data_IF_843315486956
#
_entry.id   IF_843315486956
#
_cell.length_a   1.000
_cell.length_b   1.000
_cell.length_c   1.000
_cell.angle_alpha   90.00
_cell.angle_beta   90.00
_cell.angle_gamma   90.00
#
_symmetry.space_group_name_H-M   'P 1'
#
loop_
_entity.id
_entity.type
_entity.pdbx_description
1 polymer ?
#
# COMPACT_ATOMS: atom_id res chain seq x y z
N UNK A 1 35.79 51.98 -12.09
CA UNK A 1 34.25 52.01 -12.73
C UNK A 1 34.24 51.47 -14.09
N UNK A 2 34.01 49.67 -13.69
CA UNK A 2 33.74 49.59 -15.70
C UNK A 2 33.73 47.43 -14.51
N UNK A 3 32.39 47.06 -13.55
CA UNK A 3 32.86 45.92 -13.54
C UNK A 3 31.45 45.37 -13.14
N UNK A 4 30.47 45.98 -14.05
CA UNK A 4 28.70 46.15 -13.71
C UNK A 4 27.58 45.53 -14.71
N UNK A 5 28.10 45.40 -15.87
CA UNK A 5 27.56 44.90 -17.27
C UNK A 5 27.74 43.72 -17.56
N UNK A 6 28.58 42.31 -17.14
CA UNK A 6 28.50 41.47 -17.80
C UNK A 6 27.46 40.23 -16.55
N UNK A 7 27.23 40.55 -15.47
CA UNK A 7 26.40 39.63 -14.60
C UNK A 7 25.08 40.16 -14.86
N UNK A 8 24.48 40.16 -16.10
CA UNK A 8 22.68 40.64 -16.24
C UNK A 8 22.58 39.65 -17.48
N UNK A 9 23.33 39.24 -18.25
CA UNK A 9 22.97 39.05 -19.46
C UNK A 9 23.14 37.24 -19.19
N UNK A 10 23.49 36.65 -17.91
CA UNK A 10 23.83 35.07 -17.99
C UNK A 10 22.05 34.48 -16.99
N UNK A 11 21.59 35.30 -16.54
CA UNK A 11 20.32 35.24 -15.42
C UNK A 11 19.06 34.84 -16.95
N UNK A 12 18.96 35.41 -17.84
CA UNK A 12 18.18 35.13 -18.80
C UNK A 12 18.21 34.41 -19.56
N UNK A 13 19.22 33.49 -19.59
CA UNK A 13 19.41 31.55 -20.55
C UNK A 13 18.95 30.66 -19.94
N UNK A 14 19.04 30.62 -18.49
CA UNK A 14 18.71 29.30 -18.30
C UNK A 14 17.55 29.32 -17.56
N UNK A 15 16.09 30.03 -17.87
CA UNK A 15 14.76 29.98 -17.66
C UNK A 15 14.60 29.55 -19.26
N UNK A 16 15.00 29.66 -20.20
CA UNK A 16 14.11 29.25 -21.78
C UNK A 16 14.92 28.21 -22.04
N UNK A 17 15.65 27.23 -20.83
CA UNK A 17 15.72 25.42 -21.85
C UNK A 17 15.21 24.75 -21.03
N UNK A 18 15.04 25.25 -19.37
CA UNK A 18 13.98 24.31 -18.80
C UNK A 18 12.56 24.42 -19.19
N UNK A 19 12.07 25.66 -20.36
CA UNK A 19 10.73 25.32 -20.73
C UNK A 19 10.54 24.49 -21.69
N UNK A 20 11.92 24.22 -22.58
CA UNK A 20 11.15 23.04 -23.58
C UNK A 20 11.35 21.54 -23.71
N UNK A 21 12.25 21.45 -22.68
CA UNK A 21 12.58 19.91 -22.03
C UNK A 21 10.99 19.73 -21.01
N UNK A 22 10.82 20.37 -20.60
CA UNK A 22 9.23 20.62 -19.74
C UNK A 22 7.75 20.18 -20.61
N UNK A 23 8.28 20.97 -22.05
CA UNK A 23 6.86 20.60 -23.09
C UNK A 23 6.80 19.28 -23.64
N UNK A 24 8.10 18.49 -23.54
CA UNK A 24 7.94 17.34 -24.60
C UNK A 24 7.83 16.12 -23.70
N UNK A 25 8.34 15.91 -22.09
CA UNK A 25 7.63 15.22 -21.05
C UNK A 25 6.09 15.47 -20.55
N UNK A 26 5.14 16.73 -21.02
CA UNK A 26 3.91 17.09 -20.69
C UNK A 26 2.99 16.61 -21.52
N UNK A 27 3.83 16.31 -23.03
CA UNK A 27 2.96 15.42 -24.13
C UNK A 27 2.96 13.94 -23.64
N UNK A 28 4.01 13.50 -22.97
CA UNK A 28 4.34 12.01 -22.78
C UNK A 28 3.57 11.89 -21.60
N UNK A 29 3.10 12.15 -20.66
CA UNK A 29 2.23 12.72 -19.28
C UNK A 29 0.77 12.89 -19.63
N UNK A 30 0.59 13.37 -20.86
CA UNK A 30 -0.63 13.82 -21.25
C UNK A 30 -1.38 12.67 -22.07
N UNK A 31 -0.59 11.92 -22.71
CA UNK A 31 -0.69 10.57 -23.59
C UNK A 31 -0.94 9.32 -22.88
N UNK A 32 0.01 9.36 -21.63
CA UNK A 32 0.04 8.43 -20.03
C UNK A 32 -1.52 8.62 -19.64
N UNK A 33 -1.50 9.60 -19.41
CA UNK A 33 -2.85 9.61 -18.15
C UNK A 33 -4.11 10.39 -18.80
N UNK A 34 -4.04 10.49 -20.05
CA UNK A 34 -5.58 10.22 -21.12
C UNK A 34 -6.49 11.93 -20.51
N UNK A 35 -5.19 12.77 -20.40
CA UNK A 35 -5.95 14.20 -20.23
C UNK A 35 -4.89 15.33 -21.38
N UNK A 36 -5.85 16.23 -21.18
CA UNK A 36 -4.98 17.21 -21.99
C UNK A 36 -3.71 18.12 -21.51
N UNK A 37 -2.91 18.54 -22.15
CA UNK A 37 -1.36 19.61 -22.34
C UNK A 37 -2.03 20.77 -21.42
N UNK A 38 -3.25 21.31 -21.51
CA UNK A 38 -3.48 22.29 -21.04
C UNK A 38 -3.86 22.24 -19.18
N UNK A 39 -4.86 21.13 -19.45
CA UNK A 39 -5.11 20.36 -17.84
C UNK A 39 -4.12 20.07 -16.73
N UNK A 40 -2.88 19.69 -17.43
CA UNK A 40 -1.48 19.38 -16.91
C UNK A 40 -0.78 20.68 -16.68
N UNK A 41 -0.93 21.42 -17.30
CA UNK A 41 -0.21 23.04 -17.26
C UNK A 41 -1.30 23.53 -16.22
N UNK A 42 -2.81 24.02 -15.94
CA UNK A 42 -3.38 25.03 -14.78
C UNK A 42 -3.21 23.67 -13.80
N UNK A 43 -3.03 22.47 -13.33
CA UNK A 43 -2.56 21.68 -11.96
C UNK A 43 -1.13 22.14 -11.73
N UNK A 44 -0.26 22.28 -13.01
CA UNK A 44 1.26 22.35 -12.25
C UNK A 44 1.46 24.05 -12.01
N UNK A 45 0.36 24.72 -12.40
CA UNK A 45 0.45 26.08 -11.78
C UNK A 45 -0.58 26.82 -10.34
N UNK A 46 -1.22 25.85 -10.23
CA UNK A 46 -1.81 25.76 -8.79
C UNK A 46 -0.77 24.92 -7.39
N UNK A 47 0.28 23.99 -8.10
CA UNK A 47 0.73 23.44 -7.04
C UNK A 47 2.33 23.95 -6.63
N UNK A 48 2.69 23.62 -5.66
CA UNK A 48 3.63 24.23 -4.83
C UNK A 48 4.54 22.81 -4.31
N UNK A 49 5.65 23.17 -4.47
CA UNK A 49 7.23 22.65 -3.72
C UNK A 49 6.97 23.07 -2.68
N UNK A 50 7.06 21.34 -1.72
CA UNK A 50 7.07 21.02 -0.03
C UNK A 50 8.63 20.61 0.09
N UNK A 51 9.19 21.67 0.41
CA UNK A 51 10.77 21.08 1.16
C UNK A 51 10.62 19.89 2.37
N UNK A 52 9.70 19.86 3.03
CA UNK A 52 9.75 19.04 4.59
C UNK A 52 9.15 17.17 3.34
N UNK A 53 8.37 17.31 2.63
CA UNK A 53 8.16 16.33 1.56
C UNK A 53 9.22 15.69 1.03
N UNK A 54 10.60 16.11 0.30
CA UNK A 54 11.49 15.92 0.14
C UNK A 54 12.68 15.46 1.80
N UNK A 55 12.16 16.26 2.58
CA UNK A 55 13.27 15.57 3.47
C UNK A 55 12.62 14.45 4.22
N UNK A 56 11.38 14.01 4.27
CA UNK A 56 10.47 13.14 4.39
C UNK A 56 10.97 11.87 3.66
N UNK A 57 11.14 12.07 2.35
CA UNK A 57 11.37 10.88 1.42
C UNK A 57 12.68 10.60 1.69
N UNK A 58 14.08 11.43 1.92
CA UNK A 58 15.10 10.74 2.15
C UNK A 58 15.61 10.37 3.52
N UNK A 59 14.43 10.37 4.54
CA UNK A 59 14.60 9.67 6.12
C UNK A 59 14.77 8.36 5.68
N UNK A 60 15.47 7.43 6.63
CA UNK A 60 15.40 6.26 6.02
C UNK A 60 14.62 5.36 7.03
N UNK A 61 13.71 5.05 6.30
CA UNK A 61 12.75 4.38 7.59
C UNK A 61 12.59 2.96 7.44
N UNK A 62 13.69 2.16 6.23
CA UNK A 62 13.25 0.37 6.40
C UNK A 62 14.81 0.02 7.00
N UNK A 63 15.34 0.90 8.13
CA UNK A 63 16.76 -0.08 8.77
C UNK A 63 16.32 -0.71 9.79
N UNK A 64 15.12 -0.81 10.33
CA UNK A 64 14.40 -1.78 11.67
C UNK A 64 14.12 -3.28 11.32
N UNK A 65 14.93 -4.05 11.99
CA UNK A 65 14.79 -5.09 12.75
C UNK A 65 13.41 -5.75 12.93
N UNK A 66 13.06 -7.00 12.32
CA UNK A 66 11.33 -7.49 12.19
C UNK A 66 10.89 -7.18 13.45
N UNK A 67 11.42 -7.27 15.02
CA UNK A 67 10.57 -6.79 16.36
C UNK A 67 10.12 -5.28 16.71
N UNK A 68 11.27 -4.56 16.11
CA UNK A 68 11.16 -3.13 16.42
C UNK A 68 9.92 -2.73 15.19
N UNK A 69 9.68 -3.18 14.18
CA UNK A 69 9.05 -3.34 13.31
C UNK A 69 7.57 -3.30 13.76
N UNK A 70 7.49 -4.78 13.87
CA UNK A 70 6.32 -5.46 14.65
C UNK A 70 5.44 -4.78 15.52
N UNK A 71 6.42 -3.65 16.39
CA UNK A 71 5.95 -3.05 17.23
C UNK A 71 5.14 -1.77 17.31
N UNK A 72 5.35 -1.51 15.74
CA UNK A 72 4.65 -0.25 15.58
C UNK A 72 3.05 -0.65 14.98
N UNK A 73 3.04 -1.90 14.43
CA UNK A 73 1.56 -2.04 14.22
C UNK A 73 0.58 -3.18 14.75
N UNK A 74 1.65 -4.60 15.70
CA UNK A 74 0.92 -5.38 16.69
C UNK A 74 1.02 -4.53 17.75
N UNK A 75 -0.09 -3.71 18.11
CA UNK A 75 -0.41 -3.53 19.23
C UNK A 75 -2.11 -3.66 19.85
N UNK A 76 -2.18 -3.49 20.99
CA UNK A 76 -3.61 -3.88 21.46
C UNK A 76 -5.03 -2.94 20.88
N UNK A 77 -4.22 -1.53 20.66
CA UNK A 77 -4.82 -0.74 20.72
C UNK A 77 -5.44 -0.75 18.75
N UNK A 78 -4.58 -1.04 18.23
CA UNK A 78 -4.72 -1.34 16.32
C UNK A 78 -5.47 -3.05 16.44
N UNK A 79 -5.50 -4.04 17.20
CA UNK A 79 -5.91 -5.07 16.71
C UNK A 79 -7.29 -4.62 17.55
N UNK A 80 -7.75 -4.08 19.01
CA UNK A 80 -9.03 -3.90 19.25
C UNK A 80 -9.97 -2.94 17.80
N UNK A 81 -9.23 -2.16 17.82
CA UNK A 81 -9.96 -1.01 16.94
C UNK A 81 -9.96 -1.65 15.28
N UNK A 82 -9.21 -3.06 14.72
CA UNK A 82 -9.79 -4.02 14.05
C UNK A 82 -10.33 -4.42 14.32
N UNK A 83 -11.06 -5.62 15.24
CA UNK A 83 -12.20 -6.16 15.96
C UNK A 83 -13.09 -5.61 15.88
N UNK A 84 -13.74 -4.01 16.24
CA UNK A 84 -14.33 -3.22 15.85
C UNK A 84 -14.82 -2.97 14.83
N UNK A 85 -14.20 -2.47 14.35
CA UNK A 85 -14.20 -2.08 12.68
C UNK A 85 -14.65 -3.42 11.39
N UNK A 86 -14.05 -4.62 12.30
CA UNK A 86 -14.75 -6.14 11.55
C UNK A 86 -15.95 -6.16 12.07
N UNK A 87 -16.21 -6.13 13.27
CA UNK A 87 -17.77 -5.80 13.43
C UNK A 87 -18.62 -5.05 13.32
N UNK A 88 -17.85 -4.25 13.10
CA UNK A 88 -19.10 -2.41 12.43
C UNK A 88 -19.28 -2.89 10.71
N UNK A 89 -18.16 -3.47 10.27
CA UNK A 89 -18.58 -3.73 8.72
C UNK A 89 -18.56 -4.82 8.15
N UNK A 90 -19.08 -5.91 9.37
CA UNK A 90 -19.28 -7.38 9.01
C UNK A 90 -19.63 -8.34 7.67
N UNK A 91 -20.87 -7.30 7.44
CA UNK A 91 -21.92 -7.27 5.89
C UNK A 91 -20.88 -7.11 5.02
N UNK A 92 -20.35 -5.91 5.13
CA UNK A 92 -19.69 -5.62 3.68
C UNK A 92 -18.14 -6.09 3.78
N UNK A 93 -17.89 -6.66 4.07
CA UNK A 93 -16.42 -7.26 4.51
C UNK A 93 -16.39 -8.88 3.72
N UNK A 94 -17.93 -9.13 4.34
CA UNK A 94 -18.23 -10.82 4.00
C UNK A 94 -18.67 -10.70 2.29
N UNK A 95 -19.09 -9.49 1.99
CA UNK A 95 -19.75 -9.23 0.68
C UNK A 95 -18.52 -9.20 0.11
N UNK A 96 -17.23 -8.33 0.24
CA UNK A 96 -16.15 -8.30 -0.66
C UNK A 96 -15.01 -9.64 -0.85
N UNK A 97 -15.38 -10.54 0.83
CA UNK A 97 -14.50 -11.73 0.33
C UNK A 97 -15.24 -12.12 -0.63
N UNK A 98 -16.53 -12.49 -0.76
CA UNK A 98 -17.19 -13.07 -1.60
C UNK A 98 -16.94 -12.87 -2.95
N UNK A 99 -17.33 -11.27 -2.84
CA UNK A 99 -16.69 -11.14 -4.74
C UNK A 99 -15.56 -11.16 -5.21
N UNK A 100 -14.51 -11.22 -4.16
CA UNK A 100 -13.15 -10.61 -4.86
C UNK A 100 -12.27 -12.04 -4.05
N UNK A 101 -12.92 -12.73 -3.51
CA UNK A 101 -12.14 -14.01 -2.89
C UNK A 101 -11.17 -13.77 -1.93
N UNK A 102 -10.50 -12.29 -1.49
CA UNK A 102 -9.80 -11.73 -0.79
C UNK A 102 -10.61 -11.67 1.15
N UNK A 103 -9.60 -12.88 1.92
CA UNK A 103 -10.07 -12.83 3.13
C UNK A 103 -10.43 -11.81 4.16
N UNK A 104 -11.86 -11.78 5.10
CA UNK A 104 -11.85 -10.21 5.28
C UNK A 104 -11.26 -9.37 6.09
N UNK A 105 -10.39 -10.41 6.84
CA UNK A 105 -9.38 -9.86 7.83
C UNK A 105 -7.97 -9.43 7.24
N UNK A 106 -8.06 -9.89 6.14
CA UNK A 106 -6.84 -9.18 4.87
C UNK A 106 -6.83 -7.97 5.00
N UNK A 107 -8.39 -7.61 4.40
CA UNK A 107 -8.80 -6.38 3.58
C UNK A 107 -9.17 -5.60 4.89
N UNK A 108 -9.21 -6.31 6.04
CA UNK A 108 -9.59 -5.09 7.49
C UNK A 108 -8.01 -4.89 7.95
N UNK A 109 -6.82 -5.67 8.04
CA UNK A 109 -6.03 -5.22 8.47
C UNK A 109 -5.38 -4.49 7.44
N UNK A 110 -5.38 -4.30 6.37
CA UNK A 110 -4.85 -3.29 5.25
C UNK A 110 -5.18 -1.58 5.50
N UNK A 111 -6.25 -1.42 5.86
CA UNK A 111 -7.48 -0.37 6.31
C UNK A 111 -6.66 0.10 7.74
N UNK A 112 -6.27 -0.97 8.39
CA UNK A 112 -6.06 -0.79 9.68
C UNK A 112 -4.58 -0.62 9.67
N UNK A 113 -2.97 -1.03 9.01
CA UNK A 113 -2.10 -1.21 8.47
C UNK A 113 -1.97 0.66 8.29
N UNK A 114 -2.58 1.02 6.71
CA UNK A 114 -2.47 2.02 6.53
C UNK A 114 -2.65 3.30 7.03
N UNK A 115 -4.07 3.35 7.65
CA UNK A 115 -4.97 4.83 8.14
C UNK A 115 -5.13 4.42 9.66
N UNK A 116 -4.64 3.06 10.38
CA UNK A 116 -5.54 3.09 11.43
C UNK A 116 -7.15 2.80 11.77
N UNK A 117 -7.45 2.59 10.48
CA UNK A 117 -9.13 2.57 9.93
C UNK A 117 -9.76 3.81 10.40
N UNK A 118 -8.65 4.65 9.01
CA UNK A 118 -9.61 6.11 8.59
C UNK A 118 -9.12 6.78 9.50
N UNK A 119 -8.26 6.74 10.65
CA UNK A 119 -8.15 7.80 11.30
C UNK A 119 -6.74 8.91 11.07
N UNK A 120 -6.22 8.24 9.90
CA UNK A 120 -4.73 9.12 9.72
C UNK A 120 -4.30 8.65 8.28
N UNK A 121 -5.10 9.46 7.21
CA UNK A 121 -5.56 9.78 6.16
C UNK A 121 -4.12 10.02 5.42
N UNK A 122 -3.58 11.01 5.78
CA UNK A 122 -2.54 12.18 6.16
C UNK A 122 -3.38 13.71 5.79
N UNK A 123 -2.44 14.45 5.71
CA UNK A 123 -2.36 15.47 5.93
C UNK A 123 -2.00 16.86 4.72
N UNK A 124 -1.44 15.72 3.85
CA UNK A 124 -0.83 16.78 2.53
C UNK A 124 -1.82 17.15 1.59
N UNK A 125 -1.23 18.13 0.92
CA UNK A 125 -2.42 18.21 -0.58
C UNK A 125 -1.78 17.82 -1.58
N UNK A 126 -2.13 16.73 -2.01
CA UNK A 126 -1.64 15.75 -2.91
C UNK A 126 -1.23 16.04 -4.50
N UNK A 127 -1.32 16.70 -4.28
CA UNK A 127 -1.60 17.88 -5.54
C UNK A 127 0.38 18.42 -5.77
N UNK A 128 0.27 18.56 -4.36
CA UNK A 128 1.89 19.92 -4.04
C UNK A 128 2.67 18.26 -3.71
N UNK A 129 1.95 16.86 -2.66
CA UNK A 129 3.11 16.12 -2.67
C UNK A 129 3.76 15.42 -4.35
N UNK A 130 2.56 15.02 -4.87
CA UNK A 130 2.96 14.63 -6.16
C UNK A 130 3.65 15.25 -7.06
N UNK A 131 3.41 16.79 -6.90
CA UNK A 131 4.50 17.70 -7.89
C UNK A 131 5.64 17.81 -6.77
N UNK A 132 5.92 17.84 -5.99
CA UNK A 132 7.32 17.74 -5.27
C UNK A 132 7.97 16.68 -5.69
N UNK A 133 7.23 15.65 -5.59
CA UNK A 133 8.20 14.36 -5.82
C UNK A 133 8.38 13.74 -7.57
N UNK A 134 7.50 14.65 -8.59
CA UNK A 134 7.35 14.21 -9.63
C UNK A 134 8.26 14.89 -10.84
N UNK A 135 8.59 16.44 -9.82
CA UNK A 135 8.99 17.39 -10.40
C UNK A 135 10.53 18.30 -9.85
N UNK A 136 10.81 17.54 -8.71
CA UNK A 136 11.66 18.21 -7.84
C UNK A 136 12.32 17.20 -7.00
N UNK A 137 12.14 15.98 -7.47
CA UNK A 137 12.84 15.03 -6.47
C UNK A 137 13.27 13.96 -7.72
N UNK A 138 14.73 14.00 -8.25
CA UNK A 138 15.43 13.18 -9.09
C UNK A 138 14.95 11.94 -8.90
N UNK A 139 15.38 10.85 -7.81
CA UNK A 139 15.43 9.78 -7.93
C UNK A 139 14.31 9.15 -8.64
N UNK A 140 13.29 9.54 -7.89
CA UNK A 140 11.90 9.02 -8.13
C UNK A 140 10.60 10.06 -8.98
N UNK A 141 11.40 10.94 -10.20
CA UNK A 141 10.78 11.46 -10.77
C UNK A 141 9.66 10.63 -11.82
N UNK A 142 10.33 9.73 -12.40
CA UNK A 142 9.96 9.27 -13.57
C UNK A 142 8.75 8.56 -12.97
N UNK A 143 8.73 8.19 -11.89
CA UNK A 143 7.00 7.35 -11.11
C UNK A 143 6.24 8.51 -10.45
N UNK A 144 6.53 9.32 -9.79
CA UNK A 144 5.60 10.28 -9.33
C UNK A 144 5.18 11.75 -10.15
N UNK A 145 5.85 11.91 -11.57
CA UNK A 145 5.09 12.86 -12.47
C UNK A 145 4.28 12.25 -13.75
N UNK A 146 4.36 10.58 -13.43
CA UNK A 146 3.21 9.88 -13.99
C UNK A 146 1.91 9.78 -12.54
N UNK A 147 2.54 9.65 -11.70
CA UNK A 147 1.56 9.59 -10.39
C UNK A 147 0.40 11.14 -10.43
N UNK A 148 1.51 11.94 -10.57
CA UNK A 148 0.68 13.58 -10.89
C UNK A 148 -0.23 13.74 -12.02
N UNK A 149 -0.05 13.09 -13.37
CA UNK A 149 -0.88 13.06 -14.40
C UNK A 149 -1.88 12.50 -13.75
N UNK A 150 -1.93 11.22 -13.32
CA UNK A 150 -3.32 10.60 -12.86
C UNK A 150 -3.91 10.94 -12.08
N UNK A 151 -3.31 11.72 -11.21
CA UNK A 151 -4.46 12.09 -10.06
C UNK A 151 -4.98 13.93 -11.07
N UNK A 152 -4.47 14.08 -11.77
CA UNK A 152 -5.18 15.08 -12.19
C UNK A 152 -6.40 14.76 -13.48
N UNK A 153 -5.82 13.54 -14.07
CA UNK A 153 -7.05 12.90 -14.43
C UNK A 153 -8.04 12.43 -13.66
N UNK A 154 -7.89 11.62 -11.90
CA UNK A 154 -8.87 11.53 -11.33
C UNK A 154 -9.54 12.85 -11.08
N UNK A 155 -8.96 13.66 -10.52
CA UNK A 155 -9.71 15.13 -10.42
C UNK A 155 -10.37 15.66 -11.32
N UNK A 156 -9.93 15.40 -12.36
CA UNK A 156 -10.84 15.78 -13.59
C UNK A 156 -12.60 15.09 -13.51
N UNK A 157 -12.07 14.11 -13.32
CA UNK A 157 -13.48 12.52 -13.90
C UNK A 157 -14.10 12.90 -12.40
N UNK A 158 -13.30 13.57 -11.19
CA UNK A 158 -14.38 12.83 -9.92
C UNK A 158 -14.79 14.60 -9.84
N UNK A 159 -14.75 15.64 -10.46
CA UNK A 159 -14.84 17.24 -10.05
C UNK A 159 -14.10 17.37 -9.09
N UNK A 160 -13.13 17.17 -8.53
CA UNK A 160 -12.37 17.34 -7.47
C UNK A 160 -11.48 19.19 -7.56
N UNK A 161 -12.07 19.59 -6.63
CA UNK A 161 -11.14 21.07 -5.84
C UNK A 161 -9.23 20.07 -5.65
N UNK A 162 -8.06 20.80 -6.25
CA UNK A 162 -7.15 19.94 -5.86
C UNK A 162 -6.98 20.76 -4.27
N UNK A 163 -7.17 21.60 -4.24
CA UNK A 163 -7.22 22.03 -2.67
C UNK A 163 -7.78 20.95 -1.06
N UNK A 164 -9.08 20.57 -1.63
CA UNK A 164 -9.59 19.74 -1.00
C UNK A 164 -8.82 18.16 -0.66
N UNK A 165 -8.48 17.52 -1.18
CA UNK A 165 -7.62 16.15 -1.67
C UNK A 165 -6.76 16.29 -0.75
N UNK A 166 -6.75 15.65 0.48
CA UNK A 166 -5.64 15.68 1.30
C UNK A 166 -5.09 13.90 1.36
N UNK A 167 -3.52 13.54 1.35
CA UNK A 167 -3.32 12.58 1.35
C UNK A 167 -1.11 12.66 2.33
N UNK A 168 -0.76 11.10 2.51
CA UNK A 168 0.23 11.20 2.45
C UNK A 168 1.27 12.06 1.81
N UNK A 169 2.20 12.47 2.71
CA UNK A 169 3.23 13.15 2.28
C UNK A 169 3.72 12.33 0.29
N UNK A 170 3.70 11.34 0.04
CA UNK A 170 3.89 10.44 -1.17
C UNK A 170 2.61 10.88 -2.26
N UNK A 171 1.30 11.41 -1.81
CA UNK A 171 0.49 11.21 -2.42
C UNK A 171 -0.64 9.77 -2.47
N UNK A 172 -0.32 9.32 -1.42
CA UNK A 172 -1.66 8.30 -1.05
C UNK A 172 -2.70 9.07 -0.48
N UNK A 173 -3.90 8.20 -0.60
CA UNK A 173 -5.19 8.70 -0.64
C UNK A 173 -6.36 8.21 0.43
N UNK A 174 -7.06 8.50 0.72
CA UNK A 174 -8.27 7.53 1.79
C UNK A 174 -7.78 7.19 2.43
N UNK A 175 -8.76 5.79 3.10
CA UNK A 175 -8.38 5.02 4.01
C UNK A 175 -7.45 3.25 3.60
N UNK A 176 -7.78 3.21 2.25
CA UNK A 176 -6.59 1.99 1.64
C UNK A 176 -5.39 2.56 1.07
N UNK A 177 -5.20 4.60 1.21
CA UNK A 177 -3.65 5.03 1.00
C UNK A 177 -3.50 4.75 -0.80
N UNK A 178 -4.54 4.54 -1.32
CA UNK A 178 -4.48 4.23 -2.59
C UNK A 178 -3.26 5.50 -3.47
N UNK A 179 -2.23 5.07 -4.63
CA UNK A 179 -1.77 6.30 -5.52
C UNK A 179 -2.73 6.57 -6.27
N UNK A 180 -2.86 7.50 -6.92
CA UNK A 180 -4.00 8.12 -8.22
C UNK A 180 -3.84 7.04 -9.09
N UNK A 181 -3.10 6.12 -9.43
CA UNK A 181 -3.11 5.23 -10.44
C UNK A 181 -4.17 4.06 -10.23
N UNK A 182 -3.64 3.72 -9.23
CA UNK A 182 -4.48 2.38 -8.17
C UNK A 182 -5.80 2.98 -7.70
N UNK A 183 -5.98 4.20 -7.71
CA UNK A 183 -7.71 4.90 -7.17
C UNK A 183 -8.24 4.80 -9.34
N UNK A 184 -7.90 5.17 -10.22
CA UNK A 184 -7.95 4.73 -11.09
C UNK A 184 -8.42 3.75 -11.91
N UNK A 185 -7.52 2.51 -11.70
CA UNK A 185 -7.38 0.74 -12.17
C UNK A 185 -8.41 0.06 -10.96
N UNK A 186 -8.32 0.42 -10.05
CA UNK A 186 -9.35 -0.17 -9.11
C UNK A 186 -9.98 -0.11 -8.02
N UNK A 187 -10.54 1.44 -7.92
CA UNK A 187 -11.13 1.74 -7.14
C UNK A 187 -12.36 1.26 -7.30
N UNK A 188 -13.65 1.00 -6.43
CA UNK A 188 -15.05 0.65 -6.92
C UNK A 188 -16.00 1.53 -6.39
N UNK A 189 -17.16 1.93 -6.71
CA UNK A 189 -18.63 2.18 -6.14
C UNK A 189 -18.61 0.64 -5.57
N UNK A 190 -18.63 0.50 -4.21
CA UNK A 190 -19.26 -1.20 -3.60
C UNK A 190 -20.38 -0.52 -2.90
N UNK A 191 -21.27 -0.01 -2.48
CA UNK A 191 -22.42 0.35 -2.18
C UNK A 191 -23.82 0.34 -3.68
N UNK A 192 -23.09 0.72 -4.80
CA UNK A 192 -23.96 1.34 -5.79
C UNK A 192 -24.16 2.96 -5.75
N UNK A 193 -24.30 3.64 -4.88
CA UNK A 193 -24.55 5.15 -5.07
C UNK A 193 -24.02 5.98 -6.27
N UNK A 194 -23.31 5.90 -7.19
CA UNK A 194 -22.55 6.38 -8.46
C UNK A 194 -21.37 6.86 -7.98
N UNK A 195 -20.89 7.27 -6.94
CA UNK A 195 -19.63 7.81 -6.63
C UNK A 195 -18.44 6.18 -6.06
N UNK A 196 -17.72 6.68 -6.35
CA UNK A 196 -16.64 5.98 -5.47
C UNK A 196 -15.91 7.00 -4.16
N UNK A 197 -15.60 6.68 -3.59
CA UNK A 197 -15.49 7.78 -2.20
C UNK A 197 -14.31 6.85 -1.00
N UNK A 198 -13.51 6.99 -1.26
CA UNK A 198 -12.27 6.07 -0.52
C UNK A 198 -11.63 6.81 1.03
N UNK A 199 -12.56 8.03 1.25
CA UNK A 199 -12.29 9.23 2.25
C UNK A 199 -13.29 8.97 3.30
N UNK A 200 -14.49 8.49 3.10
CA UNK A 200 -15.36 8.55 4.05
C UNK A 200 -16.04 7.53 3.52
N UNK A 201 -16.04 6.68 2.67
CA UNK A 201 -16.73 5.67 2.53
C UNK A 201 -16.42 4.39 2.72
N UNK A 202 -16.90 3.46 4.01
CA UNK A 202 -15.78 2.62 4.40
C UNK A 202 -16.62 1.50 3.45
N UNK A 203 -17.47 1.11 2.82
CA UNK A 203 -17.99 0.55 1.86
C UNK A 203 -17.18 0.21 0.65
N UNK A 204 -16.92 1.65 -0.14
CA UNK A 204 -16.08 1.90 -1.37
C UNK A 204 -14.67 1.54 -0.77
N UNK A 205 -13.73 2.07 0.46
CA UNK A 205 -12.34 1.85 0.81
C UNK A 205 -12.20 -0.31 0.78
N UNK A 206 -13.36 -0.79 1.68
CA UNK A 206 -13.60 -2.13 1.81
C UNK A 206 -13.32 -3.26 0.32
N UNK A 207 -14.51 -2.63 -0.51
CA UNK A 207 -15.04 -2.90 -1.85
C UNK A 207 -13.76 -3.17 -2.78
N UNK A 208 -12.77 -1.09 -2.71
CA UNK A 208 -11.67 -1.20 -3.42
C UNK A 208 -10.63 -1.67 -2.71
N UNK A 209 -10.09 -2.14 -1.61
CA UNK A 209 -8.73 -2.97 -1.16
C UNK A 209 -9.14 -4.39 -1.51
N UNK A 210 -10.02 -5.05 -1.90
CA UNK A 210 -10.30 -5.97 -2.17
C UNK A 210 -10.09 -6.00 -3.62
N UNK A 211 -10.62 -5.61 -4.55
CA UNK A 211 -10.53 -5.33 -6.21
C UNK A 211 -9.16 -5.10 -6.16
N UNK A 212 -8.13 -4.36 -5.22
CA UNK A 212 -7.02 -4.24 -5.63
C UNK A 212 -6.06 -6.07 -5.75
N UNK A 213 -6.58 -6.58 -4.59
CA UNK A 213 -6.29 -7.60 -4.70
C UNK A 213 -6.68 -8.71 -5.66
N UNK A 214 -7.54 -8.66 -5.62
CA UNK A 214 -8.15 -9.48 -6.87
C UNK A 214 -6.78 -9.38 -8.57
N UNK A 215 -7.27 -7.94 -8.68
CA UNK A 215 -6.35 -7.62 -9.34
C UNK A 215 -5.27 -7.81 -10.08
N UNK A 216 -4.29 -8.10 -8.42
CA UNK A 216 -2.97 -8.60 -8.36
C UNK A 216 -3.06 -9.88 -8.38
N UNK A 217 -3.85 -10.30 -8.64
CA UNK A 217 -3.46 -12.48 -8.26
C UNK A 217 -4.14 -12.84 -7.00
N UNK A 218 -4.58 -12.20 -6.56
CA UNK A 218 -5.17 -13.13 -5.25
C UNK A 218 -5.60 -14.61 -5.53
N UNK A 219 -4.72 -15.49 -4.55
CA UNK A 219 -5.24 -16.68 -4.73
C UNK A 219 -6.15 -16.97 -3.74
N UNK A 220 -7.83 -17.20 -4.03
CA UNK A 220 -8.78 -17.43 -2.88
C UNK A 220 -8.47 -19.01 -2.52
N UNK A 221 -8.38 -19.25 -0.67
CA UNK A 221 -8.43 -20.54 -0.31
C UNK A 221 -6.56 -20.88 -0.37
N UNK A 222 -5.92 -19.76 -0.81
CA UNK A 222 -4.41 -20.35 -0.96
C UNK A 222 -3.74 -19.51 0.46
N UNK A 223 -2.79 -19.67 1.31
CA UNK A 223 -2.11 -19.78 2.26
C UNK A 223 -0.99 -18.36 1.48
N UNK A 224 -0.72 -17.81 2.90
CA UNK A 224 0.16 -16.62 2.57
C UNK A 224 1.47 -16.96 2.47
N UNK A 225 1.86 -17.61 3.67
CA UNK A 225 3.01 -18.00 4.13
C UNK A 225 3.37 -19.00 4.93
N UNK A 226 4.71 -20.17 5.41
CA UNK A 226 4.94 -21.10 6.56
C UNK A 226 6.04 -20.66 6.86
N UNK A 227 6.07 -20.91 8.21
CA UNK A 227 7.46 -20.98 8.99
C UNK A 227 8.12 -21.81 8.54
N UNK A 228 9.71 -21.23 8.13
CA UNK A 228 11.04 -22.08 7.33
C UNK A 228 11.74 -22.51 8.24
N UNK A 229 12.37 -23.69 8.53
CA UNK A 229 13.36 -24.64 9.20
C UNK A 229 14.52 -24.38 8.50
N UNK A 230 15.96 -24.26 9.24
CA UNK A 230 17.01 -24.11 8.40
C UNK A 230 17.41 -25.32 9.13
N UNK A 231 18.26 -26.54 8.02
CA UNK A 231 18.92 -27.24 8.81
C UNK A 231 20.31 -27.07 8.87
N UNK A 232 20.80 -27.19 7.06
CA UNK A 232 21.93 -26.86 6.77
C UNK A 232 22.02 -26.11 5.26
N UNK A 233 21.79 -24.69 4.97
CA UNK A 233 21.38 -24.39 3.93
C UNK A 233 22.22 -23.31 3.95
N UNK A 234 23.03 -22.85 2.33
CA UNK A 234 22.98 -21.08 2.18
C UNK A 234 21.92 -20.48 1.73
N UNK A 235 21.77 -19.46 3.11
CA UNK A 235 20.32 -18.98 2.74
C UNK A 235 20.65 -17.80 2.32
N UNK A 236 21.69 -17.62 1.97
CA UNK A 236 21.78 -15.90 1.05
C UNK A 236 22.20 -16.26 -0.42
N UNK A 237 22.28 -17.43 -0.78
CA UNK A 237 22.15 -17.96 -2.06
C UNK A 237 20.79 -18.48 -2.70
N UNK A 238 19.44 -18.90 -1.10
CA UNK A 238 18.39 -18.95 -1.56
C UNK A 238 17.47 -17.71 -1.39
N UNK A 239 17.80 -17.05 -0.80
CA UNK A 239 17.43 -15.38 -0.81
C UNK A 239 17.55 -14.63 -2.01
N UNK A 240 18.60 -14.86 -2.64
CA UNK A 240 18.88 -13.83 -3.81
C UNK A 240 18.44 -14.54 -5.30
N UNK A 241 17.66 -16.00 -4.93
CA UNK A 241 16.80 -16.05 -6.20
C UNK A 241 15.39 -15.48 -6.17
N UNK A 242 15.23 -14.81 -5.57
CA UNK A 242 13.45 -13.96 -4.71
C UNK A 242 12.45 -15.38 -5.18
N UNK A 243 11.39 -14.91 -6.17
CA UNK A 243 10.62 -15.59 -6.58
C UNK A 243 10.64 -16.53 -7.77
N UNK A 244 11.95 -16.71 -8.25
CA UNK A 244 12.64 -17.64 -9.01
C UNK A 244 12.56 -18.85 -8.39
N UNK A 245 12.94 -18.84 -7.02
CA UNK A 245 12.70 -20.27 -6.30
C UNK A 245 11.65 -21.54 -5.88
N UNK A 246 12.07 -22.63 -6.01
CA UNK A 246 11.33 -23.29 -6.31
C UNK A 246 11.35 -24.07 -5.11
N UNK A 247 9.78 -24.93 -4.27
CA UNK A 247 10.07 -25.58 -3.34
C UNK A 247 10.71 -26.68 -3.30
N UNK A 248 11.06 -27.03 -4.40
CA UNK A 248 12.00 -28.37 -4.71
C UNK A 248 13.25 -28.24 -4.14
N UNK A 249 13.79 -26.80 -4.75
CA UNK A 249 15.33 -26.10 -4.85
C UNK A 249 15.62 -25.86 -3.05
N UNK A 250 14.46 -25.90 -2.14
CA UNK A 250 14.32 -25.40 -1.01
C UNK A 250 14.44 -26.64 -0.19
N UNK A 251 13.97 -27.63 -0.26
CA UNK A 251 13.91 -29.23 -0.10
C UNK A 251 15.41 -29.75 -0.37
N UNK A 252 15.66 -29.79 -1.06
CA UNK A 252 16.93 -30.40 -1.66
C UNK A 252 18.51 -29.32 -0.81
N UNK A 253 18.28 -28.04 -0.37
CA UNK A 253 19.14 -27.58 0.60
C UNK A 253 18.91 -27.58 1.55
N UNK A 254 18.20 -28.36 1.87
CA UNK A 254 17.74 -28.58 3.61
C UNK A 254 16.59 -27.49 4.15
N UNK A 255 15.63 -26.65 3.85
CA UNK A 255 15.00 -25.95 4.08
C UNK A 255 13.93 -26.38 4.11
N UNK A 256 12.64 -27.22 5.22
CA UNK A 256 11.69 -27.52 6.07
C UNK A 256 10.91 -26.49 6.06
N UNK A 257 9.55 -26.70 6.16
CA UNK A 257 8.44 -26.21 6.66
C UNK A 257 6.79 -27.52 6.82
N UNK A 258 6.31 -27.36 8.62
CA UNK A 258 5.64 -28.01 8.69
C UNK A 258 4.49 -29.04 7.97
N UNK A 259 4.42 -28.13 6.49
CA UNK A 259 3.38 -28.34 5.80
C UNK A 259 4.27 -28.60 4.34
N UNK A 260 3.54 -29.70 3.61
CA UNK A 260 4.05 -30.19 1.88
C UNK A 260 3.74 -29.03 1.12
N UNK A 261 4.53 -28.64 0.76
CA UNK A 261 4.15 -27.70 -0.88
C UNK A 261 4.38 -28.48 -1.82
N UNK A 262 3.99 -28.49 -2.91
CA UNK A 262 4.02 -28.74 -4.45
C UNK A 262 5.67 -28.56 -5.23
N UNK A 263 6.56 -29.61 -5.22
CA UNK A 263 7.63 -29.07 -5.84
C UNK A 263 7.79 -28.13 -7.09
N UNK A 264 7.12 -28.36 -7.50
CA UNK A 264 7.06 -26.89 -8.90
C UNK A 264 6.58 -25.91 -8.72
N UNK A 265 6.35 -25.25 -7.09
CA UNK A 265 5.41 -24.10 -6.67
C UNK A 265 6.60 -22.95 -6.78
N UNK A 266 6.74 -22.11 -7.26
CA UNK A 266 7.77 -20.97 -6.78
C UNK A 266 7.48 -20.06 -6.04
N UNK A 267 8.11 -19.84 -4.93
CA UNK A 267 8.16 -19.19 -3.51
C UNK A 267 9.19 -18.42 -3.20
N UNK A 268 9.95 -17.61 -2.37
CA UNK A 268 10.68 -16.64 -1.80
C UNK A 268 10.90 -17.03 -0.04
N UNK A 269 12.13 -17.10 -0.11
CA UNK A 269 12.63 -17.61 1.54
C UNK A 269 12.73 -15.88 1.89
N UNK A 270 12.25 -15.61 3.25
CA UNK A 270 12.56 -14.48 4.05
C UNK A 270 13.29 -15.03 5.37
N UNK A 271 14.05 -13.95 5.83
CA UNK A 271 14.17 -13.87 6.82
C UNK A 271 14.17 -12.74 7.61
N UNK A 272 13.66 -13.09 9.02
CA UNK A 272 13.38 -11.44 10.33
C UNK A 272 14.11 -11.89 11.00
N UNK A 273 14.88 -10.76 11.64
CA UNK A 273 15.53 -10.39 12.89
C UNK A 273 14.62 -10.08 14.17
N UNK A 274 15.53 -10.73 14.82
CA UNK A 274 13.89 -11.66 15.85
C UNK A 274 15.09 -10.56 17.39
N UNK A 275 14.10 -10.45 18.44
CA UNK A 275 14.59 -10.02 19.26
C UNK A 275 15.52 -10.50 20.14
N UNK A 276 15.53 -11.64 20.08
CA UNK A 276 16.67 -12.46 21.40
C UNK A 276 18.54 -11.92 19.76
N UNK A 277 18.26 -11.77 19.05
CA UNK A 277 19.30 -11.41 18.21
C UNK A 277 19.54 -12.80 17.20
N UNK A 278 18.17 -13.69 17.55
CA UNK A 278 18.73 -14.76 16.47
C UNK A 278 17.64 -14.20 15.13
N UNK A 279 17.66 -15.26 13.93
CA UNK A 279 16.44 -15.02 12.92
C UNK A 279 16.03 -16.07 12.57
N UNK A 280 14.02 -15.21 12.23
CA UNK A 280 13.78 -15.99 12.20
C UNK A 280 13.30 -16.45 10.30
N UNK A 281 12.72 -17.48 9.83
CA UNK A 281 12.37 -17.59 8.53
C UNK A 281 11.00 -17.91 8.53
N UNK A 282 10.99 -17.61 6.92
CA UNK A 282 9.58 -18.14 6.49
C UNK A 282 9.26 -18.10 4.39
N UNK A 283 8.87 -19.26 4.41
CA UNK A 283 8.37 -19.33 2.94
C UNK A 283 7.26 -18.63 2.38
N UNK A 284 7.38 -17.30 2.01
CA UNK A 284 6.02 -16.12 1.46
C UNK A 284 5.47 -17.26 0.26
N UNK A 285 4.50 -17.43 -0.33
CA UNK A 285 3.81 -18.03 -1.44
C UNK A 285 3.09 -16.78 -2.18
N UNK A 286 2.70 -16.98 -3.40
CA UNK A 286 1.83 -16.11 -4.11
C UNK A 286 1.05 -15.17 -3.58
N UNK A 287 0.23 -15.49 -2.81
CA UNK A 287 -0.97 -14.60 -1.38
C UNK A 287 0.52 -13.56 -0.69
N UNK A 288 1.35 -14.33 -0.07
CA UNK A 288 2.20 -12.84 -0.07
C UNK A 288 3.38 -12.03 -0.48
N UNK A 289 3.40 -12.39 -2.05
CA UNK A 289 3.61 -11.81 -3.04
C UNK A 289 2.65 -10.91 -3.62
N UNK A 290 1.10 -11.27 -3.41
CA UNK A 290 -0.25 -10.20 -4.04
C UNK A 290 0.40 -8.97 -2.63
N UNK A 291 0.32 -9.43 -1.11
CA UNK A 291 0.23 -8.26 -0.40
C UNK A 291 1.70 -7.60 -0.56
N UNK A 292 2.79 -8.27 -1.16
CA UNK A 292 4.26 -7.02 -1.53
C UNK A 292 3.14 -5.76 -2.53
N UNK A 293 2.62 -6.55 -3.13
CA UNK A 293 2.06 -5.98 -4.70
C UNK A 293 1.89 -4.37 -4.16
N UNK A 294 1.05 -4.61 -2.43
CA UNK A 294 0.68 -3.36 -2.16
C UNK A 294 1.65 -2.16 -1.61
N UNK A 295 2.96 -3.05 -0.78
CA UNK A 295 3.67 -2.24 -0.38
C UNK A 295 4.86 -3.66 -0.90
N UNK A 296 6.10 -3.14 -0.96
CA UNK A 296 6.96 -3.75 -1.57
C UNK A 296 7.82 -4.51 -0.60
N UNK A 297 7.51 -3.67 1.04
CA UNK A 297 8.78 -4.35 2.22
C UNK A 297 7.76 -5.80 2.21
N UNK A 298 9.06 -6.41 2.92
CA UNK A 298 8.44 -7.82 3.40
C UNK A 298 7.90 -7.41 4.73
N UNK A 299 8.33 -6.65 5.43
CA UNK A 299 8.05 -6.50 6.87
C UNK A 299 6.80 -6.16 6.95
N UNK A 300 6.37 -4.95 6.38
CA UNK A 300 4.98 -4.77 5.80
C UNK A 300 3.70 -5.94 5.37
N UNK A 301 4.13 -6.53 4.33
CA UNK A 301 3.29 -8.27 4.27
C UNK A 301 3.36 -8.85 5.41
N UNK A 302 4.39 -9.40 6.48
CA UNK A 302 4.29 -9.77 7.30
C UNK A 302 3.49 -9.42 8.53
N UNK A 303 3.74 -7.77 8.28
CA UNK A 303 2.85 -7.15 9.74
C UNK A 303 1.33 -7.00 9.79
N UNK A 304 0.72 -7.09 8.40
CA UNK A 304 -0.41 -7.11 7.45
C UNK A 304 -1.41 -8.54 7.83
N UNK A 305 -0.16 -9.45 7.52
CA UNK A 305 -0.37 -11.30 8.21
C UNK A 305 -1.17 -11.21 9.03
N UNK A 306 0.18 -11.00 10.32
CA UNK A 306 -0.27 -10.67 11.60
C UNK A 306 -0.97 -10.40 12.42
N UNK A 307 -1.58 -9.16 11.86
CA UNK A 307 -2.71 -8.08 12.26
C UNK A 307 -3.80 -9.27 11.85
N UNK A 308 -4.00 -9.29 10.60
CA UNK A 308 -4.64 -9.96 10.21
C UNK A 308 -5.77 -11.11 11.04
N UNK A 309 -4.56 -11.83 11.86
CA UNK A 309 -4.81 -13.45 12.30
C UNK A 309 -4.91 -13.07 13.46
N UNK A 310 -4.72 -11.74 14.35
CA UNK A 310 -4.91 -11.32 15.80
C UNK A 310 -6.47 -10.57 15.89
N UNK A 311 -6.89 -10.01 14.74
CA UNK A 311 -8.16 -9.38 14.22
C UNK A 311 -9.08 -10.46 13.87
N UNK A 312 -8.90 -11.70 13.35
CA UNK A 312 -10.01 -12.71 13.10
C UNK A 312 -10.03 -13.06 14.47
N UNK A 313 -8.88 -13.48 15.05
CA UNK A 313 -8.84 -14.75 16.07
C UNK A 313 -9.81 -13.56 17.68
N UNK A 314 -9.77 -12.20 17.67
CA UNK A 314 -10.44 -11.63 17.96
C UNK A 314 -12.04 -11.04 17.74
N UNK A 315 -12.41 -11.06 16.62
CA UNK A 315 -13.53 -11.46 16.38
C UNK A 315 -14.90 -12.52 16.62
N UNK A 316 -13.99 -14.06 16.03
CA UNK A 316 -13.96 -15.06 16.97
C UNK A 316 -15.18 -15.51 18.27
N UNK A 317 -13.65 -14.68 19.00
CA UNK A 317 -13.97 -14.58 20.19
C UNK A 317 -15.25 -13.56 20.68
N UNK A 318 -15.36 -12.22 20.10
CA UNK A 318 -16.78 -11.75 20.64
C UNK A 318 -17.71 -12.73 20.01
N UNK A 319 -17.75 -13.09 18.37
CA UNK A 319 -19.27 -14.11 18.10
C UNK A 319 -19.63 -14.99 19.20
N UNK A 320 -18.32 -16.14 19.63
CA UNK A 320 -18.90 -16.78 20.83
C UNK A 320 -19.10 -16.81 21.54
N UNK A 321 -18.49 -15.19 22.47
CA UNK A 321 -19.72 -14.67 23.66
C UNK A 321 -20.46 -14.46 23.48
N UNK A 322 -21.38 -13.58 22.24
CA UNK A 322 -22.67 -13.79 22.03
C UNK A 322 -23.48 -14.59 21.78
N UNK A 323 -22.84 -15.51 21.01
CA UNK A 323 -23.44 -17.01 20.78
C UNK A 323 -23.89 -17.38 22.34
N UNK A 324 -23.16 -17.68 23.36
CA UNK A 324 -23.61 -17.98 24.55
C UNK A 324 -24.62 -17.23 24.97
N UNK A 325 -24.13 -15.58 25.05
CA UNK A 325 -25.05 -15.26 26.05
C UNK A 325 -26.56 -15.34 25.12
N UNK A 326 -27.07 -15.45 24.23
CA UNK A 326 -28.19 -15.29 23.38
C UNK A 326 -28.15 -17.21 23.77
N UNK A 327 -28.01 -18.09 23.82
CA UNK A 327 -28.70 -19.56 24.14
C UNK A 327 -28.81 -18.99 25.58
N UNK A 328 -27.77 -18.72 26.68
CA UNK A 328 -28.21 -18.25 28.03
C UNK A 328 -29.68 -17.40 28.25
N UNK A 329 -30.15 -16.79 27.34
CA UNK A 329 -31.26 -15.72 27.71
C UNK A 329 -32.33 -16.81 26.69
N UNK A 330 -32.46 -17.44 26.02
CA UNK A 330 -33.54 -18.16 25.47
C UNK A 330 -33.48 -19.94 25.99
N UNK A 331 -32.98 -19.97 27.18
CA UNK A 331 -33.48 -21.06 28.06
C UNK A 331 -33.88 -20.20 29.72
N UNK A 332 -34.28 -19.16 30.14
CA UNK A 332 -34.75 -18.33 30.64
C UNK A 332 -36.67 -19.08 30.47
N UNK A 333 -36.72 -19.79 31.33
CA UNK A 333 -38.71 -19.74 30.95
C UNK A 333 -39.16 -18.70 31.39
#
# INVERSE_FOLDING_TARGET
>A
MKLNKVLKAMILSIGLSSLSANAADLNALSSYAKISVADLKDALSKAHKQQKIIDAMTRPSEGKPWWQYRKIFITKSRINAGVKFYLENEATLKKAEKTYGVPAEIICAIIGVETFFGKNMGSWKVLDALYTLGFNYPPREAYFSKEFARFVSLAKRENWNYDDIKGSYAGAMGMGQFMPSAYLDYAVDFDGDGYVNLFTNKVDAIGSVANYFKGHGWQEGRAIYYPAHIHKADVKALMDKKWDLTVKELYDAGVTTKVNLSNDQNVRLFAYDLEDGSKGYSIGLNNFNTIMKYNTSQLYARAVYELSEFIALGYEQVKRNQGVKTAHRSRKP
#
